data_IF_807160250858
#
_entry.id   IF_807160250858
#
_cell.length_a   1.000
_cell.length_b   1.000
_cell.length_c   1.000
_cell.angle_alpha   90.00
_cell.angle_beta   90.00
_cell.angle_gamma   90.00
#
_symmetry.space_group_name_H-M   'P 1'
#
loop_
_entity.id
_entity.type
_entity.pdbx_description
1 polymer ?
#
# COMPACT_ATOMS: atom_id res chain seq x y z
N UNK A 1 0.99 -3.14 25.09
CA UNK A 1 1.50 -1.57 24.15
C UNK A 1 0.98 -2.18 23.17
N UNK A 2 -0.10 -1.23 22.19
CA UNK A 2 -0.90 -1.26 21.61
C UNK A 2 0.47 -1.05 20.42
N UNK A 3 -0.03 -2.25 19.22
CA UNK A 3 0.98 -2.19 17.84
C UNK A 3 -0.13 -1.40 16.92
N UNK A 4 0.23 -0.17 17.57
CA UNK A 4 -0.48 1.07 16.23
C UNK A 4 0.07 0.84 15.26
N UNK A 5 -0.05 -0.25 14.26
CA UNK A 5 -0.34 -0.42 13.07
C UNK A 5 -1.11 0.76 12.63
N UNK A 6 -0.83 2.09 12.23
CA UNK A 6 -1.76 2.87 12.19
C UNK A 6 -2.49 2.69 10.83
N UNK A 7 -3.90 2.78 10.74
CA UNK A 7 -5.21 2.80 9.78
C UNK A 7 -4.39 2.72 8.49
N UNK A 8 -4.33 2.05 7.61
CA UNK A 8 -3.80 1.42 6.63
C UNK A 8 -4.76 3.04 5.89
N UNK A 9 -4.53 3.35 4.80
CA UNK A 9 -4.67 4.62 3.88
C UNK A 9 -6.30 4.48 3.81
N UNK A 10 -7.10 5.74 4.51
CA UNK A 10 -8.33 5.34 4.44
C UNK A 10 -9.54 5.48 3.08
N UNK A 11 -8.94 5.57 1.97
CA UNK A 11 -8.80 5.46 0.66
C UNK A 11 -8.28 5.40 -0.12
N UNK A 12 -7.97 3.72 -0.52
CA UNK A 12 -7.63 2.66 -1.00
C UNK A 12 -7.96 2.72 -2.97
N UNK A 13 -6.63 2.92 -3.32
CA UNK A 13 -6.95 2.64 -5.06
C UNK A 13 -7.22 1.59 -5.41
N UNK A 14 -8.80 1.39 -6.13
CA UNK A 14 -9.65 0.58 -6.85
C UNK A 14 -8.47 -0.29 -8.28
N UNK A 15 -8.02 -1.48 -8.33
CA UNK A 15 -7.80 -1.66 -9.98
C UNK A 15 -8.75 -3.31 -10.22
N UNK A 16 -9.96 -3.37 -10.89
CA UNK A 16 -10.76 -4.21 -11.32
C UNK A 16 -11.44 -4.57 -9.50
N UNK A 17 -10.98 -6.22 -9.40
CA UNK A 17 -10.86 -6.80 -7.87
C UNK A 17 -10.24 -6.18 -6.61
N UNK A 18 -9.16 -5.64 -7.35
CA UNK A 18 -8.10 -5.47 -6.06
C UNK A 18 -7.91 -3.60 -5.43
N UNK A 19 -8.22 -3.90 -4.21
CA UNK A 19 -7.83 -2.91 -3.43
C UNK A 19 -6.53 -2.61 -2.77
N UNK A 20 -5.89 -1.74 -3.53
CA UNK A 20 -4.52 -1.18 -2.98
C UNK A 20 -4.21 -0.49 -1.82
N UNK A 21 -3.93 -0.78 -0.73
CA UNK A 21 -3.94 0.47 0.46
C UNK A 21 -2.21 1.26 0.20
N UNK A 22 -1.47 1.98 0.46
CA UNK A 22 -1.13 2.87 1.21
C UNK A 22 -0.67 2.93 2.62
N UNK A 23 0.71 2.44 3.07
CA UNK A 23 0.69 2.21 4.64
C UNK A 23 2.15 3.25 4.94
N UNK A 24 2.55 3.46 6.10
CA UNK A 24 3.67 4.56 6.40
C UNK A 24 4.26 4.02 7.88
N UNK A 25 5.48 3.86 8.04
CA UNK A 25 5.92 3.69 9.18
C UNK A 25 7.61 4.77 8.69
N UNK A 26 7.38 5.16 10.79
CA UNK A 26 8.17 5.80 10.92
C UNK A 26 9.68 5.71 11.02
N UNK A 27 10.41 6.04 10.65
CA UNK A 27 12.01 5.87 10.22
C UNK A 27 12.58 6.63 11.63
N UNK A 28 13.70 5.79 12.13
CA UNK A 28 14.77 6.63 13.05
C UNK A 28 15.64 7.69 12.53
N UNK A 29 15.67 8.31 11.16
CA UNK A 29 15.87 9.75 10.47
C UNK A 29 14.93 10.47 10.71
N UNK A 30 13.82 10.24 11.11
CA UNK A 30 12.44 11.29 11.23
C UNK A 30 11.77 11.44 10.39
N UNK A 31 11.62 10.95 9.38
CA UNK A 31 11.10 10.22 7.81
C UNK A 31 10.47 9.21 7.99
N UNK A 32 10.08 8.97 7.07
CA UNK A 32 8.59 7.89 6.73
C UNK A 32 8.95 7.40 5.47
N UNK A 33 9.22 5.98 6.10
CA UNK A 33 9.03 4.88 4.62
C UNK A 33 7.49 4.57 4.49
N UNK A 34 7.28 4.08 2.76
CA UNK A 34 6.17 3.78 2.39
C UNK A 34 6.12 2.18 1.78
N UNK A 35 4.83 1.59 1.97
CA UNK A 35 4.29 0.21 2.28
C UNK A 35 3.00 0.59 1.36
N UNK A 36 2.88 -1.01 0.71
CA UNK A 36 1.80 -0.87 0.21
C UNK A 36 1.39 -2.53 0.63
N UNK A 37 -0.08 -2.70 1.08
CA UNK A 37 -1.08 -3.69 1.16
C UNK A 37 -2.09 -4.09 -0.73
N UNK A 38 -2.17 -5.11 -1.00
CA UNK A 38 -3.14 -5.62 -1.95
C UNK A 38 -4.25 -6.56 -1.05
N UNK A 39 -4.97 -6.33 -1.14
CA UNK A 39 -6.61 -6.94 -0.61
C UNK A 39 -7.15 -7.41 -2.39
N UNK A 40 -7.72 -8.43 -1.90
CA UNK A 40 -8.49 -9.39 -3.57
C UNK A 40 -9.75 -9.47 -3.30
N UNK A 41 -10.68 -8.88 -4.04
CA UNK A 41 -12.00 -9.05 -3.45
C UNK A 41 -12.98 -9.10 -4.79
N UNK A 42 -13.10 -10.44 -5.44
CA UNK A 42 -13.97 -10.86 -6.84
C UNK A 42 -15.42 -10.71 -5.97
N UNK A 43 -16.10 -10.19 -6.61
CA UNK A 43 -17.20 -9.74 -7.28
C UNK A 43 -18.13 -10.33 -5.66
N UNK A 44 -19.05 -9.49 -5.42
CA UNK A 44 -19.73 -9.35 -3.96
C UNK A 44 -19.23 -10.75 -2.94
N UNK A 45 -17.84 -11.13 -3.32
CA UNK A 45 -17.10 -11.97 -2.28
C UNK A 45 -16.29 -11.07 -1.20
N UNK A 46 -16.67 -11.85 0.13
CA UNK A 46 -15.77 -11.10 0.84
C UNK A 46 -14.34 -11.55 0.77
N UNK A 47 -12.96 -10.86 1.69
CA UNK A 47 -11.81 -10.65 1.20
C UNK A 47 -11.19 -11.95 0.63
N UNK A 48 -10.77 -12.60 -0.48
CA UNK A 48 -10.36 -13.52 -0.22
C UNK A 48 -8.79 -14.06 -0.11
N UNK A 49 -7.89 -12.76 -0.66
CA UNK A 49 -6.54 -12.77 -0.10
C UNK A 49 -5.71 -11.50 -0.06
N UNK A 50 -4.53 -11.41 1.15
CA UNK A 50 -3.80 -10.12 1.07
C UNK A 50 -2.52 -10.63 0.87
N UNK A 51 -2.11 -9.96 0.32
CA UNK A 51 -0.97 -9.77 -0.64
C UNK A 51 -0.17 -8.46 -0.06
N UNK A 52 1.13 -9.01 0.83
CA UNK A 52 1.45 -7.64 1.27
C UNK A 52 2.99 -7.41 1.04
N UNK A 53 3.32 -6.46 0.31
CA UNK A 53 4.95 -5.62 0.18
C UNK A 53 5.27 -5.47 1.00
N UNK A 54 6.38 -6.42 1.71
CA UNK A 54 7.29 -5.86 2.84
C UNK A 54 8.80 -5.27 2.18
N UNK A 55 8.42 -5.07 0.98
CA UNK A 55 9.67 -4.34 0.01
C UNK A 55 9.69 -2.89 0.32
N UNK A 56 9.79 -2.46 0.89
CA UNK A 56 10.09 -0.57 1.05
C UNK A 56 10.27 -0.45 -0.59
N UNK A 57 9.04 0.80 -0.68
CA UNK A 57 8.97 0.86 -2.14
C UNK A 57 10.40 1.96 -2.23
N UNK A 58 10.70 2.69 -1.66
CA UNK A 58 11.61 4.13 -2.02
C UNK A 58 12.58 3.90 -0.35
N UNK A 59 14.41 3.64 -0.70
CA UNK A 59 15.01 3.85 0.52
C UNK A 59 14.56 5.15 1.06
N UNK A 60 14.12 6.20 0.43
CA UNK A 60 13.88 7.68 0.95
C UNK A 60 12.96 7.81 1.48
N UNK A 61 13.38 8.79 2.82
CA UNK A 61 12.47 9.03 3.41
C UNK A 61 11.28 10.22 3.39
N UNK A 62 10.05 9.83 3.33
CA UNK A 62 9.08 10.82 3.14
C UNK A 62 9.19 11.99 4.22
N UNK A 63 8.47 13.41 3.52
CA UNK A 63 8.73 14.69 4.54
C UNK A 63 7.22 14.26 5.37
N UNK A 64 5.82 13.57 4.76
CA UNK A 64 5.00 13.28 5.86
C UNK A 64 4.36 11.82 5.55
N UNK A 65 3.74 11.08 6.64
CA UNK A 65 2.93 9.99 6.80
C UNK A 65 1.68 10.00 5.69
N UNK A 66 1.49 10.76 4.99
CA UNK A 66 0.41 11.11 3.79
C UNK A 66 0.77 10.75 2.41
N UNK A 67 2.18 11.55 2.22
CA UNK A 67 3.16 11.41 1.16
C UNK A 67 3.49 9.99 1.24
N UNK A 68 3.90 9.51 2.33
CA UNK A 68 4.16 7.90 2.34
C UNK A 68 2.81 6.77 1.96
N UNK A 69 1.92 7.08 2.60
CA UNK A 69 0.72 6.19 2.20
C UNK A 69 0.80 6.49 0.71
N UNK A 70 -0.07 8.09 0.40
CA UNK A 70 0.33 7.97 -1.59
C UNK A 70 0.63 7.34 -2.27
N UNK A 71 2.03 7.38 -2.08
CA UNK A 71 2.89 6.83 -2.93
C UNK A 71 3.26 5.50 -2.69
N UNK A 72 3.16 4.79 -1.02
CA UNK A 72 2.83 3.07 -0.74
C UNK A 72 1.62 2.95 -1.91
N UNK A 73 0.55 3.84 -1.79
CA UNK A 73 -0.84 2.89 -2.97
C UNK A 73 -0.71 3.04 -4.16
N UNK A 74 -0.13 3.75 -4.54
CA UNK A 74 -0.01 4.10 -6.55
C UNK A 74 1.30 3.39 -7.13
N UNK A 75 2.13 3.19 -6.17
CA UNK A 75 3.03 2.00 -6.43
C UNK A 75 2.88 0.79 -6.05
N UNK A 76 2.10 0.25 -5.31
CA UNK A 76 1.31 -1.19 -5.40
C UNK A 76 0.37 -1.35 -6.25
N UNK A 77 -0.38 -0.08 -6.86
CA UNK A 77 -1.17 -0.42 -7.78
C UNK A 77 -0.64 -0.80 -9.36
N UNK A 78 0.64 0.09 -9.22
CA UNK A 78 1.12 -0.30 -10.63
C UNK A 78 1.97 -1.63 -10.77
N UNK A 79 2.80 -1.87 -9.72
CA UNK A 79 2.81 -3.56 -9.19
C UNK A 79 2.26 -4.27 -9.62
N UNK A 80 0.60 -3.91 -9.05
CA UNK A 80 -0.39 -4.96 -9.23
C UNK A 80 -0.57 -4.87 -10.79
N UNK A 81 -0.39 -4.22 -11.68
CA UNK A 81 -1.00 -3.78 -13.22
C UNK A 81 -0.35 -4.43 -13.97
N UNK A 82 1.14 -4.46 -13.58
CA UNK A 82 2.27 -5.52 -13.90
C UNK A 82 2.24 -6.55 -14.09
N UNK A 83 2.06 -6.99 -12.99
CA UNK A 83 1.70 -8.68 -12.57
C UNK A 83 0.77 -9.17 -13.03
N UNK A 84 -0.59 -8.30 -13.26
CA UNK A 84 -1.74 -8.71 -14.38
C UNK A 84 -1.11 -8.76 -15.81
N UNK A 85 -0.29 -8.01 -16.03
CA UNK A 85 0.17 -7.89 -17.69
C UNK A 85 -0.36 -6.81 -18.04
N UNK A 86 -1.49 -6.06 -17.33
CA UNK A 86 -1.81 -4.25 -17.70
C UNK A 86 -0.79 -3.57 -17.51
N UNK A 87 -0.07 -3.38 -18.68
CA UNK A 87 1.39 -2.38 -18.72
C UNK A 87 -0.03 -0.87 -18.29
N UNK A 88 0.70 -0.13 -17.76
CA UNK A 88 -0.12 1.04 -17.86
C UNK A 88 0.42 2.17 -18.66
#
# INVERSE_FOLDING_TARGET
MSDSNGPASQNPLREGEYLVYGDAERMPNGGWAAFFRIDHHPEGQPLVEKLMSRKIVNRDAHKTADLARLHGAIYGRDFLREAMGKKA
#
